data_IF_473428633605
#
_entry.id   IF_473428633605
#
_cell.length_a   1.000
_cell.length_b   1.000
_cell.length_c   1.000
_cell.angle_alpha   90.00
_cell.angle_beta   90.00
_cell.angle_gamma   90.00
#
_symmetry.space_group_name_H-M   'P 1'
#
loop_
_entity.id
_entity.type
_entity.pdbx_description
1 polymer ?
#
# COMPACT_ATOMS: atom_id res chain seq x y z
N UNK A 1 12.08 4.67 1.90
CA UNK A 1 10.95 5.15 1.87
C UNK A 1 9.68 4.21 1.93
N UNK A 2 8.08 4.34 2.32
CA UNK A 2 7.31 3.69 2.43
C UNK A 2 7.44 2.34 1.24
N UNK A 3 7.34 1.15 1.48
CA UNK A 3 7.41 0.45 0.39
C UNK A 3 6.09 -0.91 1.30
N UNK A 4 4.67 -1.15 2.07
CA UNK A 4 3.86 -1.77 2.22
C UNK A 4 4.07 -3.35 1.97
N UNK A 5 4.22 -3.61 0.33
CA UNK A 5 4.52 -4.77 -0.12
C UNK A 5 6.31 -5.45 0.44
N UNK A 6 6.37 -4.85 1.08
CA UNK A 6 8.26 -5.52 0.82
C UNK A 6 8.04 -6.43 2.27
N UNK A 7 7.15 -7.01 2.80
CA UNK A 7 6.78 -7.49 4.01
C UNK A 7 7.05 -9.21 3.39
N UNK A 8 7.23 -9.94 4.89
CA UNK A 8 6.64 -11.49 4.46
C UNK A 8 5.65 -11.81 3.96
N UNK A 9 4.98 -13.22 3.73
CA UNK A 9 4.12 -13.47 2.76
C UNK A 9 3.41 -14.44 4.77
N UNK A 10 2.61 -13.71 5.15
CA UNK A 10 1.66 -14.16 6.13
C UNK A 10 0.48 -13.81 6.20
N UNK A 11 -0.88 -14.25 6.49
CA UNK A 11 -2.51 -13.93 7.10
C UNK A 11 -2.37 -12.12 7.03
N UNK A 12 -1.20 -12.22 8.31
CA UNK A 12 -2.01 -11.00 8.38
C UNK A 12 -1.27 -9.48 7.50
N UNK A 13 -0.22 -9.94 6.77
CA UNK A 13 0.34 -8.89 5.84
C UNK A 13 -0.61 -9.09 4.79
N UNK A 14 -0.98 -10.06 4.62
CA UNK A 14 -1.87 -10.33 3.57
C UNK A 14 -3.47 -9.60 3.75
N UNK A 15 -4.19 -9.80 4.58
CA UNK A 15 -5.24 -8.60 5.24
C UNK A 15 -4.98 -7.54 5.49
N UNK A 16 -4.02 -7.08 6.12
CA UNK A 16 -3.58 -5.53 5.97
C UNK A 16 -3.37 -5.26 4.42
N UNK A 17 -2.34 -5.53 4.07
CA UNK A 17 -2.23 -5.28 2.35
C UNK A 17 -3.68 -5.16 1.41
N UNK A 18 -4.72 -6.32 1.69
CA UNK A 18 -5.89 -5.86 1.23
C UNK A 18 -6.64 -4.66 1.88
N UNK A 19 -6.72 -4.24 3.04
CA UNK A 19 -7.10 -3.46 3.39
C UNK A 19 -6.87 -1.93 3.24
N UNK A 20 -5.45 -2.02 3.17
CA UNK A 20 -4.56 -0.58 2.60
C UNK A 20 -5.12 -0.42 1.39
N UNK A 21 -5.32 -1.26 0.16
CA UNK A 21 -5.49 -1.25 -1.11
C UNK A 21 -6.77 -0.58 -1.06
N UNK A 22 -7.61 -0.94 -0.83
CA UNK A 22 -8.85 -0.20 -0.10
C UNK A 22 -8.88 0.87 0.06
N UNK A 23 -8.21 1.30 1.28
CA UNK A 23 -7.56 2.66 1.64
C UNK A 23 -7.47 3.82 0.28
N UNK A 24 -6.19 2.88 -0.20
CA UNK A 24 -5.53 4.00 -1.37
C UNK A 24 -6.62 4.09 -2.47
N UNK A 25 -7.78 3.14 -3.01
CA UNK A 25 -8.37 2.66 -3.90
C UNK A 25 -9.85 4.51 -3.67
N UNK A 26 -9.93 4.28 -2.28
CA UNK A 26 -10.84 5.66 -1.86
C UNK A 26 -12.67 5.37 -2.42
N UNK A 27 -13.08 4.22 -2.64
CA UNK A 27 -14.81 3.95 -2.81
C UNK A 27 -15.17 3.45 -1.65
N UNK A 28 -16.23 4.26 -1.91
CA UNK A 28 -17.39 4.25 -0.92
C UNK A 28 -17.40 2.42 -0.42
N UNK A 29 -17.94 1.66 -1.83
CA UNK A 29 -18.31 0.61 -1.48
C UNK A 29 -17.20 -0.59 -2.32
N UNK A 30 -16.62 -1.60 -1.99
CA UNK A 30 -16.02 -2.41 -3.07
C UNK A 30 -17.22 -3.62 -2.86
N UNK A 31 -17.45 -4.35 -4.53
CA UNK A 31 -18.09 -5.32 -4.54
C UNK A 31 -17.13 -7.10 -4.18
N UNK A 32 -17.84 -7.62 -4.14
CA UNK A 32 -17.66 -9.11 -3.29
C UNK A 32 -16.27 -9.29 -4.69
N UNK A 33 -16.54 -9.70 -6.03
CA UNK A 33 -15.47 -9.39 -7.09
C UNK A 33 -14.05 -8.50 -7.13
N UNK A 34 -14.62 -7.29 -6.61
CA UNK A 34 -13.19 -6.42 -6.23
C UNK A 34 -12.59 -7.08 -5.20
N UNK A 35 -13.41 -7.17 -3.97
CA UNK A 35 -12.66 -7.64 -2.71
C UNK A 35 -11.69 -9.56 -3.60
N UNK A 36 -12.31 -10.03 -4.07
CA UNK A 36 -11.83 -11.38 -4.78
C UNK A 36 -10.69 -10.94 -5.40
N UNK A 37 -10.70 -9.63 -6.73
CA UNK A 37 -9.27 -9.43 -7.00
C UNK A 37 -8.47 -8.64 -6.83
N UNK A 38 -8.74 -7.54 -5.59
CA UNK A 38 -7.89 -7.09 -4.64
C UNK A 38 -7.27 -8.68 -3.79
N UNK A 39 -7.39 -9.09 -3.18
CA UNK A 39 -6.99 -10.55 -2.63
C UNK A 39 -6.13 -11.31 -3.48
N UNK A 40 -6.90 -11.53 -4.80
CA UNK A 40 -5.75 -12.14 -5.38
C UNK A 40 -4.58 -12.07 -5.96
N UNK A 41 -4.52 -10.40 -6.29
CA UNK A 41 -3.61 -9.37 -6.73
C UNK A 41 -2.36 -9.35 -5.54
N UNK A 42 -2.91 -9.21 -4.26
CA UNK A 42 -2.20 -8.95 -3.10
C UNK A 42 -1.29 -10.51 -2.91
N UNK A 43 -1.69 -11.75 -3.01
CA UNK A 43 -1.24 -12.75 -2.87
C UNK A 43 -0.30 -13.21 -3.71
N UNK A 44 -0.38 -12.56 -4.99
CA UNK A 44 0.15 -12.63 -6.43
C UNK A 44 1.40 -11.69 -6.02
N UNK A 45 1.15 -10.78 -5.79
CA UNK A 45 2.62 -9.61 -5.68
C UNK A 45 3.50 -10.56 -4.65
N UNK A 46 2.50 -10.82 -3.04
CA UNK A 46 3.74 -11.56 -2.26
C UNK A 46 4.64 -12.48 -2.54
N UNK A 47 3.89 -13.38 -3.93
CA UNK A 47 4.80 -14.35 -4.11
C UNK A 47 5.81 -14.26 -4.83
N UNK A 48 6.04 -12.69 -5.75
CA UNK A 48 6.93 -12.24 -6.16
C UNK A 48 8.06 -11.90 -5.49
N UNK A 49 9.46 -12.19 -6.36
CA UNK A 49 10.80 -11.46 -5.45
C UNK A 49 10.74 -10.15 -5.24
N UNK A 50 11.06 -10.16 -3.56
CA UNK A 50 10.74 -8.62 -2.91
C UNK A 50 11.34 -7.64 -3.98
N UNK A 51 12.25 -7.69 -4.51
CA UNK A 51 12.72 -5.87 -5.56
C UNK A 51 12.05 -6.23 -6.92
N UNK A 52 10.58 -6.69 -6.83
CA UNK A 52 9.56 -6.65 -7.74
C UNK A 52 8.45 -5.90 -7.23
N UNK A 53 8.36 -5.92 -5.58
CA UNK A 53 7.20 -5.58 -4.64
C UNK A 53 7.45 -4.23 -4.82
N UNK A 54 6.27 -3.41 -5.53
CA UNK A 54 5.74 -2.19 -5.51
C UNK A 54 5.02 -2.10 -6.09
N UNK A 55 4.30 -0.33 -5.66
CA UNK A 55 2.69 -0.22 -6.57
C UNK A 55 2.54 -0.23 -7.76
N UNK A 56 3.39 0.24 -8.44
CA UNK A 56 3.53 0.27 -9.84
C UNK A 56 3.21 -1.05 -10.42
N UNK A 57 3.89 -2.51 -10.13
CA UNK A 57 3.60 -3.75 -10.54
C UNK A 57 2.36 -4.24 -9.73
N UNK A 58 1.94 -3.50 -8.67
CA UNK A 58 0.27 -4.35 -8.04
C UNK A 58 -0.44 -4.02 -8.78
N UNK A 59 -0.18 -2.75 -9.01
CA UNK A 59 -1.39 -2.32 -9.73
C UNK A 59 -1.84 -3.07 -11.58
N UNK A 60 -1.04 -3.14 -11.88
CA UNK A 60 -0.77 -3.91 -13.22
C UNK A 60 -1.56 -5.38 -12.88
N UNK A 61 -1.53 -5.83 -11.64
CA UNK A 61 -2.08 -7.07 -11.55
C UNK A 61 -4.10 -7.07 -11.23
N UNK A 62 -4.32 -6.12 -11.22
CA UNK A 62 -5.76 -5.62 -11.24
C UNK A 62 -6.55 -5.57 -12.60
N UNK A 63 -7.45 -6.14 -12.74
CA UNK A 63 -8.62 -5.97 -13.66
C UNK A 63 -8.78 -4.44 -14.35
N UNK A 64 -8.41 -3.80 -15.33
CA UNK A 64 -8.58 -2.52 -16.39
C UNK A 64 -9.77 -2.83 -16.97
N UNK A 65 -10.94 -2.37 -15.76
CA UNK A 65 -12.46 -2.04 -15.79
C UNK A 65 -12.66 -0.83 -16.19
N UNK A 66 -11.76 0.41 -16.97
CA UNK A 66 -12.04 1.54 -17.34
C UNK A 66 -11.99 2.26 -16.33
N UNK A 67 -12.96 3.53 -16.57
CA UNK A 67 -12.90 4.98 -15.98
C UNK A 67 -13.28 4.37 -14.23
N UNK A 68 -13.15 4.94 -13.19
CA UNK A 68 -13.28 4.67 -11.94
C UNK A 68 -12.89 3.60 -10.91
N UNK A 69 -12.10 2.13 -12.07
CA UNK A 69 -12.09 1.10 -11.72
C UNK A 69 -10.72 1.34 -10.49
N UNK A 70 -10.56 0.15 -9.89
CA UNK A 70 -9.08 0.04 -8.55
C UNK A 70 -7.65 0.68 -9.91
N UNK A 71 -7.86 -0.31 -11.07
CA UNK A 71 -7.01 -0.17 -11.60
C UNK A 71 -6.43 1.31 -11.54
N UNK A 72 -7.54 2.17 -12.33
CA UNK A 72 -7.72 3.64 -12.78
C UNK A 72 -7.28 4.63 -11.77
N UNK A 73 -7.92 4.19 -10.18
CA UNK A 73 -7.70 4.86 -8.63
C UNK A 73 -6.06 4.55 -8.37
N UNK A 74 -5.59 3.43 -8.26
CA UNK A 74 -4.19 3.58 -7.98
C UNK A 74 -2.89 4.24 -8.71
N UNK A 75 -3.75 4.82 -9.94
CA UNK A 75 -2.79 5.05 -10.67
C UNK A 75 -1.59 6.24 -10.03
N UNK A 76 -2.45 7.06 -9.72
CA UNK A 76 -2.07 8.49 -8.64
C UNK A 76 -1.16 8.01 -7.94
N UNK A 77 -1.27 6.40 -6.84
CA UNK A 77 0.04 5.83 -6.11
C UNK A 77 1.10 5.39 -6.41
N UNK A 78 1.43 5.54 -7.89
CA UNK A 78 2.61 4.53 -8.88
C UNK A 78 3.20 5.69 -8.95
N UNK A 79 4.79 5.17 -8.78
CA UNK A 79 5.61 6.19 -9.04
C UNK A 79 5.81 7.23 -10.24
N UNK A 80 6.02 8.52 -10.49
CA UNK A 80 5.79 9.43 -11.44
C UNK A 80 5.04 9.92 -11.43
N UNK A 81 3.80 9.78 -10.23
CA UNK A 81 2.21 10.60 -10.07
C UNK A 81 2.64 10.89 -8.85
N UNK A 82 1.13 11.84 -8.33
CA UNK A 82 0.86 12.95 -7.51
C UNK A 82 1.36 12.28 -6.18
N UNK A 83 1.29 10.70 -5.49
CA UNK A 83 1.05 10.44 -4.49
C UNK A 83 2.00 9.47 -4.56
N UNK A 84 2.90 8.72 -5.68
CA UNK A 84 3.64 8.27 -5.70
C UNK A 84 4.74 7.65 -4.88
N UNK A 85 5.30 9.16 -4.54
CA UNK A 85 6.44 8.77 -3.11
C UNK A 85 6.11 8.56 -2.27
N UNK A 86 4.46 8.37 -1.90
CA UNK A 86 4.53 7.80 -0.58
C UNK A 86 4.41 6.36 -0.50
N UNK A 87 4.11 5.08 -1.40
CA UNK A 87 3.85 3.94 -1.12
C UNK A 87 5.02 3.28 -2.41
N UNK A 88 5.13 3.84 -3.40
CA UNK A 88 5.56 3.22 -4.43
C UNK A 88 7.54 3.11 -4.21
N UNK A 89 8.26 2.96 -3.29
CA UNK A 89 9.40 3.53 -2.80
C UNK A 89 9.87 1.87 -3.42
N UNK A 90 11.36 1.81 -4.14
CA UNK A 90 12.05 0.28 -4.59
C UNK A 90 12.67 -0.37 -3.20
N UNK A 91 12.66 0.58 -2.08
CA UNK A 91 12.87 -0.06 -1.13
C UNK A 91 12.30 0.42 0.04
N UNK A 92 11.66 -0.47 1.05
CA UNK A 92 10.50 -0.11 2.71
C UNK A 92 12.28 0.04 3.21
N UNK A 93 11.94 1.28 3.59
CA UNK A 93 13.40 1.66 4.87
C UNK A 93 12.90 2.01 6.57
N UNK A 94 11.31 1.55 6.42
CA UNK A 94 11.03 1.32 7.93
C UNK A 94 11.83 0.49 8.57
N UNK A 95 12.63 0.89 9.87
CA UNK A 95 12.72 0.46 10.83
C UNK A 95 12.58 0.46 12.30
N UNK A 96 11.55 0.27 12.75
CA UNK A 96 11.18 0.57 14.30
C UNK A 96 11.74 0.06 15.71
N UNK A 97 12.79 -0.78 15.28
CA UNK A 97 13.48 -0.83 16.51
C UNK A 97 14.40 -0.59 16.67
N UNK A 98 14.82 0.56 16.31
CA UNK A 98 16.39 1.38 15.71
C UNK A 98 16.59 1.82 17.01
N UNK A 99 15.51 2.83 17.29
CA UNK A 99 15.44 3.46 18.27
C UNK A 99 13.84 3.78 19.23
N UNK A 100 14.48 4.09 20.80
CA UNK A 100 13.17 4.36 21.15
C UNK A 100 12.28 4.88 20.91
N UNK A 101 12.75 6.23 20.22
CA UNK A 101 11.54 7.39 20.04
C UNK A 101 11.54 7.68 18.37
N UNK A 102 10.96 7.68 17.55
CA UNK A 102 10.88 7.84 15.87
C UNK A 102 10.35 8.63 15.63
N UNK A 103 10.92 9.80 15.47
CA UNK A 103 9.85 11.05 14.72
C UNK A 103 9.90 10.97 13.30
N UNK A 104 8.73 10.67 12.66
CA UNK A 104 8.89 10.88 11.33
C UNK A 104 8.47 12.25 10.99
N UNK A 105 9.05 12.92 9.77
CA UNK A 105 9.01 14.90 9.39
C UNK A 105 7.63 14.19 8.62
N UNK A 106 6.42 15.21 9.27
CA UNK A 106 4.91 14.79 9.19
C UNK A 106 4.59 15.61 8.18
N UNK A 107 5.32 17.17 8.30
CA UNK A 107 4.52 18.29 7.50
C UNK A 107 3.86 17.92 6.13
N UNK A 108 4.05 17.20 5.31
CA UNK A 108 3.91 17.06 3.83
C UNK A 108 2.55 16.11 4.43
N UNK A 109 2.63 15.17 5.17
CA UNK A 109 1.64 14.17 5.52
C UNK A 109 0.44 14.52 6.08
N UNK A 110 0.58 15.65 7.29
CA UNK A 110 -0.48 15.71 8.04
C UNK A 110 -1.45 16.98 7.38
N UNK A 111 -0.86 17.61 6.22
CA UNK A 111 -1.50 18.83 5.54
C UNK A 111 -2.98 17.94 4.30
N UNK A 112 -2.28 16.71 3.92
CA UNK A 112 -2.88 15.90 2.98
C UNK A 112 -3.53 14.10 3.85
N UNK A 113 -4.72 14.78 4.04
CA UNK A 113 -5.64 13.59 4.60
C UNK A 113 -5.69 12.59 3.90
N UNK A 114 -5.80 12.39 2.62
CA UNK A 114 -5.58 11.37 1.77
C UNK A 114 -4.49 10.39 1.75
N UNK A 115 -3.31 11.33 2.56
CA UNK A 115 -1.82 10.46 2.62
C UNK A 115 -1.78 10.11 4.10
N UNK A 116 -2.18 10.99 5.24
CA UNK A 116 -2.29 10.90 6.35
C UNK A 116 -2.88 9.30 6.54
N UNK A 117 -3.83 8.98 6.34
CA UNK A 117 -5.09 8.06 6.96
C UNK A 117 -4.13 6.45 6.06
N UNK A 118 -3.44 6.50 5.12
CA UNK A 118 -2.83 5.16 5.00
C UNK A 118 -2.00 4.64 5.35
N UNK A 119 -1.25 6.25 5.55
CA UNK A 119 0.51 6.25 6.22
C UNK A 119 0.43 5.92 7.68
N UNK A 120 -0.42 6.45 8.68
CA UNK A 120 -1.07 5.71 10.17
C UNK A 120 -1.32 4.42 10.00
N UNK A 121 -2.33 3.72 9.10
CA UNK A 121 -2.64 2.50 8.81
C UNK A 121 -1.23 1.43 8.80
N UNK A 122 -0.43 1.87 8.13
CA UNK A 122 0.69 1.01 7.46
C UNK A 122 1.60 1.15 9.19
N UNK A 123 2.11 2.31 9.50
CA UNK A 123 3.09 2.62 10.70
C UNK A 123 2.47 1.72 12.11
N UNK A 124 1.25 2.07 12.04
CA UNK A 124 0.47 0.74 13.47
C UNK A 124 0.57 -0.50 13.02
N UNK A 125 0.18 -0.78 11.56
CA UNK A 125 0.63 -2.67 11.51
C UNK A 125 2.36 -2.77 11.51
N UNK A 126 3.03 -1.70 11.08
CA UNK A 126 4.57 -2.31 11.30
C UNK A 126 5.08 -2.12 13.30
N UNK A 127 4.35 -1.57 13.95
CA UNK A 127 4.41 -1.45 15.26
C UNK A 127 3.70 -2.34 15.64
N UNK A 128 2.76 -3.35 15.41
CA UNK A 128 2.35 -4.33 16.26
C UNK A 128 2.76 -5.71 15.62
N UNK A 129 3.76 -5.67 14.58
CA UNK A 129 4.49 -6.64 14.11
C UNK A 129 6.06 -6.77 14.85
N UNK A 130 6.20 -5.94 15.91
CA UNK A 130 7.11 -6.33 16.56
C UNK A 130 7.04 -6.70 17.85
#
# INVERSE_FOLDING_TARGET
GFNPFQCERNEANTQFLAELVKVLGGKAEYSAREEEDIYRAVEGMLDTPMHLRSMSNFRKSLPNMGDDGLYARLRRWTAGNSLGWVFDNPVDTIDLTRASIIGFDYTDVIDNAEVRVPVINYLLHRLEAL
#
